data_IF_310860321859
#
_entry.id   IF_310860321859
#
_cell.length_a   1.000
_cell.length_b   1.000
_cell.length_c   1.000
_cell.angle_alpha   90.00
_cell.angle_beta   90.00
_cell.angle_gamma   90.00
#
_symmetry.space_group_name_H-M   'P 1'
#
loop_
_entity.id
_entity.type
_entity.pdbx_description
1 polymer ?
#
# COMPACT_ATOMS: atom_id res chain seq x y z
N UNK A 1 -2.83 15.25 -17.55
CA UNK A 1 -1.74 15.66 -15.71
C UNK A 1 -0.79 14.20 -15.66
N UNK A 2 0.49 14.01 -16.18
CA UNK A 2 1.32 13.26 -16.03
C UNK A 2 1.05 12.11 -14.66
N UNK A 3 0.75 11.41 -14.22
CA UNK A 3 0.34 10.89 -13.06
C UNK A 3 1.49 10.07 -13.06
N UNK A 4 2.50 10.43 -12.21
CA UNK A 4 4.16 10.24 -11.68
C UNK A 4 3.64 9.20 -10.73
N UNK A 5 3.94 8.35 -10.90
CA UNK A 5 4.49 6.89 -10.01
C UNK A 5 5.47 7.37 -8.96
N UNK A 6 4.74 7.51 -7.70
CA UNK A 6 5.92 7.54 -6.72
C UNK A 6 6.04 6.12 -5.86
N UNK A 7 7.57 6.15 -5.99
CA UNK A 7 8.41 4.86 -5.72
C UNK A 7 8.52 4.89 -4.05
N UNK A 8 8.93 4.17 -3.32
CA UNK A 8 8.94 4.35 -2.09
C UNK A 8 9.92 2.88 -1.02
N UNK A 9 10.75 2.86 -0.48
CA UNK A 9 11.60 1.64 0.11
C UNK A 9 11.44 2.60 1.27
N UNK A 10 10.17 2.24 2.30
CA UNK A 10 10.37 2.85 3.66
C UNK A 10 9.34 3.02 4.87
N UNK A 11 9.17 3.36 5.41
CA UNK A 11 8.05 3.10 6.98
C UNK A 11 8.76 3.41 8.54
N UNK A 12 8.19 3.66 9.17
CA UNK A 12 8.40 4.19 10.85
C UNK A 12 8.03 2.86 11.37
N UNK A 13 8.19 2.93 12.01
CA UNK A 13 8.29 1.77 13.07
C UNK A 13 8.18 2.12 14.65
N UNK A 14 7.36 1.72 15.43
CA UNK A 14 7.38 2.06 16.69
C UNK A 14 8.08 1.22 17.67
N UNK A 15 8.04 -0.18 16.76
CA UNK A 15 8.89 -1.23 17.39
C UNK A 15 10.11 -1.25 17.28
N UNK A 16 10.68 -1.04 16.11
CA UNK A 16 11.99 -1.43 15.23
C UNK A 16 12.84 0.29 15.00
N UNK A 17 12.87 0.58 16.08
CA UNK A 17 14.22 2.03 15.55
C UNK A 17 15.11 1.91 14.73
N UNK A 18 14.98 1.03 14.28
CA UNK A 18 16.29 0.67 13.04
C UNK A 18 15.62 0.94 11.59
N UNK A 19 14.28 1.01 11.45
CA UNK A 19 13.34 1.88 10.37
C UNK A 19 13.28 2.74 9.92
N UNK A 20 14.28 3.73 10.86
CA UNK A 20 14.82 5.09 10.94
C UNK A 20 14.47 6.05 9.34
N UNK A 21 14.96 5.41 8.53
CA UNK A 21 15.16 6.27 7.96
C UNK A 21 14.35 6.17 6.21
N UNK A 22 13.53 7.39 6.09
CA UNK A 22 12.25 7.11 4.64
C UNK A 22 13.18 7.98 3.60
N UNK A 23 13.41 7.09 2.29
CA UNK A 23 14.50 7.24 1.90
C UNK A 23 13.31 7.96 -0.21
N UNK A 24 13.16 9.15 -0.07
CA UNK A 24 12.72 9.59 -1.41
C UNK A 24 13.17 9.25 -2.43
N UNK A 25 13.15 8.40 -3.58
CA UNK A 25 13.74 8.41 -4.61
C UNK A 25 12.56 8.33 -5.61
N UNK A 26 13.00 8.94 -6.85
CA UNK A 26 12.34 9.15 -7.96
C UNK A 26 12.38 7.59 -8.67
N UNK A 27 13.45 6.97 -8.64
CA UNK A 27 13.70 5.92 -9.44
C UNK A 27 14.21 4.94 -8.50
N UNK A 28 14.43 3.41 -8.52
CA UNK A 28 14.53 2.15 -7.69
C UNK A 28 15.92 2.17 -7.47
N UNK A 29 16.51 2.55 -6.27
CA UNK A 29 17.89 2.75 -5.73
C UNK A 29 18.53 1.67 -6.52
N UNK A 30 19.68 1.39 -7.00
CA UNK A 30 20.11 -0.25 -7.37
C UNK A 30 21.63 -0.29 -6.71
N UNK A 31 21.80 0.42 -5.27
CA UNK A 31 22.87 0.09 -4.61
C UNK A 31 22.90 0.11 -2.76
N UNK A 32 21.58 0.72 -2.20
CA UNK A 32 20.73 0.84 -1.31
C UNK A 32 20.97 -0.46 -0.03
N UNK A 33 21.52 -0.76 0.81
CA UNK A 33 21.45 -1.78 2.02
C UNK A 33 20.16 -0.87 2.57
N UNK A 34 18.57 -1.22 2.00
CA UNK A 34 18.17 -0.52 2.87
C UNK A 34 17.42 -1.96 3.98
N UNK A 35 17.42 -0.87 5.54
CA UNK A 35 17.51 -2.10 6.38
C UNK A 35 15.72 -2.04 7.11
N UNK A 36 15.18 -1.36 6.03
CA UNK A 36 14.07 -1.58 6.05
C UNK A 36 13.28 -2.33 5.01
N UNK A 37 12.54 -3.35 5.62
CA UNK A 37 12.02 -4.63 4.72
C UNK A 37 10.88 -4.14 4.35
N UNK A 38 10.32 -2.84 4.56
CA UNK A 38 9.08 -2.54 4.43
C UNK A 38 8.96 -1.99 2.83
N UNK A 39 8.20 -1.40 1.68
CA UNK A 39 8.02 -1.25 0.52
C UNK A 39 6.53 -0.43 -0.12
N UNK A 40 6.40 0.41 -0.52
CA UNK A 40 5.59 0.53 -1.29
C UNK A 40 5.41 1.89 -2.34
N UNK A 41 4.51 1.61 -3.40
CA UNK A 41 3.97 2.49 -4.48
C UNK A 41 2.90 3.02 -4.71
N UNK A 42 2.47 4.09 -4.93
CA UNK A 42 1.55 5.31 -5.18
C UNK A 42 1.58 5.82 -6.60
N UNK A 43 0.45 5.87 -7.06
CA UNK A 43 -0.44 6.49 -7.47
C UNK A 43 -1.28 7.52 -7.27
N UNK A 44 -2.01 8.50 -8.42
CA UNK A 44 -2.91 9.32 -8.58
C UNK A 44 -4.43 8.42 -8.16
N UNK A 45 -4.22 7.27 -8.71
CA UNK A 45 -5.27 6.27 -8.61
C UNK A 45 -5.15 4.56 -7.83
N UNK A 46 -3.90 4.03 -7.52
CA UNK A 46 -3.77 3.11 -6.27
C UNK A 46 -2.30 3.63 -5.62
N UNK A 47 -2.78 3.03 -4.57
CA UNK A 47 -1.62 2.60 -3.57
C UNK A 47 -1.24 1.13 -3.37
N UNK A 48 -0.17 0.39 -2.86
CA UNK A 48 0.47 -0.59 -2.66
C UNK A 48 1.69 -0.83 -1.73
N UNK A 49 1.24 -1.07 -0.82
CA UNK A 49 2.31 -1.11 0.35
C UNK A 49 2.34 -2.61 0.77
N UNK A 50 3.67 -3.08 1.16
CA UNK A 50 4.48 -4.53 1.25
C UNK A 50 5.22 -4.43 2.84
N UNK A 51 4.85 -5.16 3.71
CA UNK A 51 5.97 -5.15 5.15
C UNK A 51 6.16 -6.39 4.92
N UNK A 52 8.16 -6.44 4.89
CA UNK A 52 8.41 -7.76 5.04
C UNK A 52 9.19 -8.37 6.10
N UNK A 53 9.24 -9.54 6.02
CA UNK A 53 9.35 -10.35 6.96
C UNK A 53 11.30 -9.99 7.80
N UNK A 54 11.04 -9.45 8.84
CA UNK A 54 12.51 -9.09 9.04
C UNK A 54 13.26 -10.26 9.72
N UNK A 55 12.40 -11.07 10.65
CA UNK A 55 13.01 -12.28 10.63
C UNK A 55 13.98 -13.46 10.13
N UNK A 56 13.55 -13.19 8.77
CA UNK A 56 13.92 -13.91 7.53
C UNK A 56 15.59 -13.86 7.41
N UNK A 57 15.93 -12.34 7.67
CA UNK A 57 17.18 -12.19 7.28
C UNK A 57 18.07 -13.02 8.87
N UNK A 58 17.56 -13.34 9.58
CA UNK A 58 18.69 -13.93 10.84
C UNK A 58 18.42 -15.48 10.56
N UNK A 59 17.27 -16.02 10.34
CA UNK A 59 17.01 -17.38 10.37
C UNK A 59 17.52 -17.66 8.93
N UNK A 60 17.64 -17.18 7.80
CA UNK A 60 17.85 -17.43 6.33
C UNK A 60 19.07 -16.75 5.87
N UNK A 61 19.30 -15.40 6.39
CA UNK A 61 20.41 -14.94 5.65
C UNK A 61 20.17 -14.43 4.18
N UNK A 62 18.58 -14.06 4.49
CA UNK A 62 18.02 -13.22 3.17
C UNK A 62 17.64 -12.09 3.36
N UNK A 63 17.94 -11.18 2.66
CA UNK A 63 17.59 -10.04 2.74
C UNK A 63 15.58 -9.78 2.68
N UNK A 64 15.20 -9.50 3.91
CA UNK A 64 14.23 -9.48 4.57
C UNK A 64 13.36 -8.35 2.94
N UNK A 65 14.31 -6.85 2.67
CA UNK A 65 13.62 -6.01 1.87
C UNK A 65 13.16 -6.36 0.71
N UNK A 66 14.07 -7.89 -0.23
CA UNK A 66 14.03 -8.07 -1.35
C UNK A 66 12.74 -7.79 -2.13
N UNK A 67 12.03 -9.16 -1.73
CA UNK A 67 10.54 -9.19 -2.04
C UNK A 67 9.70 -8.20 -1.91
N UNK A 68 9.31 -7.39 -0.79
CA UNK A 68 8.57 -6.69 -0.86
C UNK A 68 8.72 -5.57 -1.66
N UNK A 69 9.93 -5.17 -2.67
CA UNK A 69 10.21 -4.31 -3.32
C UNK A 69 10.09 -4.56 -4.75
N UNK A 70 10.38 -6.20 -4.87
CA UNK A 70 9.67 -6.65 -6.51
C UNK A 70 8.12 -6.65 -6.19
N UNK A 71 7.42 -6.96 -5.32
CA UNK A 71 6.18 -7.06 -5.13
C UNK A 71 5.38 -5.86 -5.44
N UNK A 72 5.64 -4.72 -4.91
CA UNK A 72 5.05 -3.48 -4.68
C UNK A 72 5.19 -3.00 -6.16
N UNK A 73 6.71 -3.10 -6.69
CA UNK A 73 6.80 -2.87 -8.38
C UNK A 73 5.94 -3.97 -9.16
N UNK A 74 5.66 -4.99 -9.28
CA UNK A 74 5.43 -5.93 -10.24
C UNK A 74 3.49 -5.39 -9.87
N UNK A 75 2.86 -5.21 -8.98
CA UNK A 75 1.46 -4.86 -8.25
C UNK A 75 1.46 -3.54 -9.23
N UNK A 76 2.40 -2.91 -9.14
CA UNK A 76 2.39 -1.12 -9.86
C UNK A 76 2.38 -1.57 -11.39
N UNK A 77 3.25 -2.52 -12.30
CA UNK A 77 2.84 -3.04 -13.39
C UNK A 77 1.40 -2.92 -13.69
N UNK A 78 0.83 -4.05 -12.61
CA UNK A 78 -0.80 -4.81 -13.38
C UNK A 78 -1.36 -3.91 -13.22
N UNK A 79 -1.50 -2.78 -12.28
CA UNK A 79 -1.97 -1.93 -11.66
C UNK A 79 -2.12 -0.66 -12.56
N UNK A 80 -1.42 -0.36 -13.33
CA UNK A 80 -0.78 0.66 -14.70
C UNK A 80 -1.38 0.23 -16.07
N UNK A 81 -2.25 -0.16 -16.50
CA UNK A 81 -2.05 -0.98 -17.88
C UNK A 81 -1.63 0.27 -18.61
N UNK A 82 -1.57 -0.61 -19.73
CA UNK A 82 -1.06 0.72 -20.97
C UNK A 82 -2.24 1.61 -21.31
N UNK A 83 -1.97 2.92 -21.52
CA UNK A 83 -3.02 3.56 -22.15
C UNK A 83 -4.01 3.19 -23.20
N UNK A 84 -5.08 3.30 -22.83
CA UNK A 84 -6.35 3.30 -23.80
C UNK A 84 -6.91 1.26 -23.38
N UNK A 85 -6.10 0.96 -22.69
CA UNK A 85 -6.23 -0.50 -22.38
C UNK A 85 -7.31 -0.65 -20.80
N UNK A 86 -8.70 -0.67 -20.82
CA UNK A 86 -9.09 -0.93 -19.81
C UNK A 86 -9.01 -2.68 -19.05
N UNK A 87 -8.41 -2.70 -17.87
CA UNK A 87 -8.53 -3.89 -17.54
C UNK A 87 -9.13 -4.00 -16.19
N UNK A 88 -10.95 -4.72 -16.77
CA UNK A 88 -11.58 -4.95 -16.07
C UNK A 88 -11.34 -6.18 -15.27
N UNK A 89 -9.93 -6.47 -14.78
CA UNK A 89 -9.28 -7.86 -14.03
C UNK A 89 -9.52 -7.61 -12.45
N UNK A 90 -10.74 -8.04 -11.57
CA UNK A 90 -10.45 -8.04 -10.61
C UNK A 90 -9.15 -8.15 -9.83
N UNK A 91 -8.97 -7.32 -8.87
CA UNK A 91 -7.87 -6.59 -8.05
C UNK A 91 -7.09 -7.97 -7.36
N UNK A 92 -8.04 -9.27 -7.11
CA UNK A 92 -7.52 -10.29 -6.54
C UNK A 92 -6.00 -10.95 -7.61
N UNK A 93 -7.05 -11.38 -9.15
CA UNK A 93 -6.06 -11.74 -9.72
C UNK A 93 -4.92 -10.84 -10.27
N UNK A 94 -4.73 -9.50 -10.15
CA UNK A 94 -3.96 -8.59 -10.80
C UNK A 94 -2.97 -8.64 -9.29
N UNK A 95 -3.30 -8.66 -8.17
CA UNK A 95 -2.20 -9.02 -6.94
C UNK A 95 -1.50 -9.92 -6.89
N UNK A 96 -2.34 -11.52 -7.50
CA UNK A 96 -1.84 -13.13 -7.05
C UNK A 96 -0.89 -13.01 -8.67
N UNK A 97 -1.45 -12.26 -9.92
CA UNK A 97 -0.44 -12.66 -10.79
C UNK A 97 1.16 -11.84 -10.89
N UNK A 98 0.70 -10.44 -9.80
CA UNK A 98 1.82 -9.93 -9.63
C UNK A 98 3.23 -11.02 -8.43
N UNK A 99 2.43 -11.43 -7.54
CA UNK A 99 3.06 -12.54 -6.70
C UNK A 99 3.78 -13.70 -7.17
N UNK A 100 3.23 -14.35 -8.19
CA UNK A 100 3.51 -15.67 -9.32
C UNK A 100 4.78 -15.37 -9.19
N UNK A 101 5.03 -14.21 -9.94
CA UNK A 101 5.75 -13.20 -11.16
C UNK A 101 6.83 -13.00 -10.00
N UNK A 102 6.60 -12.86 -8.79
CA UNK A 102 8.29 -12.25 -7.95
C UNK A 102 8.71 -13.32 -8.34
N UNK A 103 10.55 -13.40 -8.11
CA UNK A 103 11.23 -14.04 -8.30
C UNK A 103 12.39 -14.06 -6.76
N UNK A 104 12.69 -13.09 -6.02
CA UNK A 104 13.22 -12.57 -4.89
C UNK A 104 12.77 -13.69 -3.87
N UNK A 105 13.35 -14.70 -3.00
CA UNK A 105 12.98 -15.15 -1.97
C UNK A 105 12.67 -13.98 -1.09
N UNK A 106 12.17 -14.46 0.01
CA UNK A 106 11.26 -13.87 1.01
C UNK A 106 9.60 -14.12 1.94
N UNK A 107 9.80 -13.33 2.41
CA UNK A 107 7.62 -13.34 2.94
C UNK A 107 7.71 -11.89 3.17
N UNK A 108 6.42 -11.48 2.77
CA UNK A 108 5.80 -9.86 2.57
C UNK A 108 4.74 -10.41 3.12
N UNK A 109 4.05 -9.47 3.34
CA UNK A 109 2.13 -8.82 3.07
C UNK A 109 2.17 -7.83 1.87
N UNK A 110 0.97 -7.69 1.52
CA UNK A 110 0.84 -7.11 0.54
C UNK A 110 -0.42 -6.28 1.26
N UNK A 111 -0.95 -5.14 0.74
CA UNK A 111 -2.16 -4.35 1.01
C UNK A 111 -2.47 -3.17 -0.07
N UNK A 112 -3.27 -3.57 -1.05
CA UNK A 112 -3.34 -2.84 -2.27
C UNK A 112 -4.65 -2.03 -2.63
N UNK A 113 -4.57 -0.91 -2.66
CA UNK A 113 -6.23 -0.11 -3.06
C UNK A 113 -5.94 0.55 -4.28
N UNK A 114 -7.18 0.83 -5.31
CA UNK A 114 -7.56 2.04 -6.24
C UNK A 114 -8.34 1.91 -6.98
N UNK A 115 -8.63 2.97 -6.93
CA UNK A 115 -10.25 3.85 -7.64
C UNK A 115 -10.05 3.47 -8.68
N UNK A 116 -11.32 3.11 -9.09
CA UNK A 116 -12.36 2.54 -10.35
C UNK A 116 -13.26 3.27 -10.72
N UNK A 117 -13.30 3.52 -11.84
CA UNK A 117 -14.04 4.99 -12.45
C UNK A 117 -14.37 6.22 -11.47
N UNK A 118 -13.12 6.11 -10.75
CA UNK A 118 -13.53 7.87 -10.20
C UNK A 118 -14.09 7.77 -8.61
N UNK A 119 -14.76 6.30 -8.83
CA UNK A 119 -15.53 6.72 -7.46
C UNK A 119 -15.69 5.57 -6.66
N UNK A 120 -15.21 4.57 -7.50
CA UNK A 120 -15.41 3.11 -6.43
C UNK A 120 -13.63 2.68 -5.71
N UNK A 121 -13.62 2.61 -4.75
CA UNK A 121 -12.20 1.84 -3.91
C UNK A 121 -12.42 0.56 -4.04
N UNK A 122 -11.75 -0.33 -4.91
CA UNK A 122 -11.37 -2.05 -4.36
C UNK A 122 -10.06 -1.71 -4.10
N UNK A 123 -10.12 -2.86 -3.26
CA UNK A 123 -8.70 -2.82 -1.80
C UNK A 123 -8.68 -4.34 -1.81
N UNK A 124 -7.65 -4.68 -1.52
CA UNK A 124 -7.40 -6.20 -1.07
C UNK A 124 -5.89 -6.28 -0.10
N UNK A 125 -6.31 -7.22 0.88
CA UNK A 125 -5.04 -7.40 2.04
C UNK A 125 -4.75 -8.26 2.53
N UNK A 126 -3.82 -8.94 2.35
CA UNK A 126 -2.78 -10.01 2.19
C UNK A 126 -1.85 -10.08 3.56
N UNK A 127 -2.29 -10.46 4.97
CA UNK A 127 -1.16 -10.50 6.17
C UNK A 127 -2.23 -9.34 6.99
N UNK A 128 -1.03 -8.56 7.85
CA UNK A 128 -1.52 -7.88 8.75
C UNK A 128 -1.34 -6.08 8.17
N UNK A 129 -1.19 -5.66 7.21
CA UNK A 129 -1.13 -4.57 6.83
C UNK A 129 -2.95 -4.09 6.87
N UNK A 130 -3.03 -2.72 6.50
CA UNK A 130 -4.23 -2.22 6.33
C UNK A 130 -4.02 -0.30 5.90
N UNK A 131 -5.53 -0.36 5.47
CA UNK A 131 -5.91 0.90 5.18
C UNK A 131 -7.22 1.64 6.04
N UNK A 132 -7.15 3.11 6.37
CA UNK A 132 -7.80 3.97 6.42
C UNK A 132 -9.25 5.02 5.61
N UNK A 133 -10.07 5.35 5.62
CA UNK A 133 -10.64 6.55 4.72
C UNK A 133 -10.85 7.20 5.69
N UNK A 134 -10.29 8.61 5.74
CA UNK A 134 -10.40 9.66 6.66
C UNK A 134 -11.61 10.81 5.66
N UNK A 135 -12.76 10.69 6.06
CA UNK A 135 -13.51 12.00 5.69
C UNK A 135 -13.55 13.19 6.19
N UNK A 136 -13.47 14.31 5.69
CA UNK A 136 -13.55 15.71 6.04
C UNK A 136 -15.18 15.85 6.56
N UNK A 137 -15.67 15.74 7.65
CA UNK A 137 -17.16 16.02 7.88
C UNK A 137 -17.14 17.63 8.18
N UNK A 138 -17.90 18.17 7.47
CA UNK A 138 -18.59 19.61 7.38
C UNK A 138 -19.12 20.29 8.60
N UNK A 139 -18.99 21.25 9.15
CA UNK A 139 -19.82 21.41 9.93
C UNK A 139 -21.12 22.13 9.12
N UNK A 140 -22.13 21.43 8.97
CA UNK A 140 -23.50 21.55 7.89
C UNK A 140 -23.54 20.93 6.36
N UNK A 141 -24.53 20.27 6.91
CA UNK A 141 -25.10 19.58 5.57
C UNK A 141 -26.71 19.15 6.05
N UNK A 142 -27.36 19.91 7.24
CA UNK A 142 -28.36 19.76 8.09
C UNK A 142 -29.09 20.82 7.79
N UNK A 143 -30.38 20.91 6.89
CA UNK A 143 -31.36 21.79 6.80
C UNK A 143 -31.53 22.77 7.98
N UNK A 144 -32.15 23.76 6.94
CA UNK A 144 -32.87 24.88 7.50
C UNK A 144 -33.19 25.09 9.42
N UNK A 145 -31.69 24.93 10.22
CA UNK A 145 -32.72 25.63 11.61
C UNK A 145 -31.16 26.30 12.42
N UNK A 146 -32.34 27.62 12.43
CA UNK A 146 -31.89 28.93 12.85
C UNK A 146 -31.22 28.77 14.14
N UNK A 147 -29.80 28.76 14.27
CA UNK A 147 -29.29 28.70 15.79
C UNK A 147 -27.71 29.41 15.45
N UNK A 148 -27.40 30.25 15.98
CA UNK A 148 -25.76 30.69 15.66
C UNK A 148 -25.25 29.61 16.56
N UNK A 149 -24.34 28.43 15.97
CA UNK A 149 -23.28 28.27 16.80
C UNK A 149 -22.01 28.54 16.08
N UNK A 150 -21.41 28.61 16.90
CA UNK A 150 -19.83 29.83 16.82
C UNK A 150 -18.54 28.45 16.37
N UNK A 151 -17.89 28.29 15.57
CA UNK A 151 -16.65 27.43 15.54
C UNK A 151 -16.94 26.06 14.99
N UNK A 152 -17.52 26.14 13.86
CA UNK A 152 -17.22 24.91 12.87
C UNK A 152 -16.21 23.97 12.49
N UNK A 153 -15.90 23.62 13.27
CA UNK A 153 -14.31 22.95 13.42
C UNK A 153 -14.46 21.38 12.61
N UNK A 154 -13.66 21.93 10.74
CA UNK A 154 -13.82 20.78 10.32
C UNK A 154 -12.79 19.17 10.45
N UNK A 155 -14.07 18.08 11.02
CA UNK A 155 -13.32 16.88 11.94
C UNK A 155 -12.81 15.75 10.67
N UNK A 156 -11.47 15.63 10.86
CA UNK A 156 -11.47 13.99 10.04
C UNK A 156 -12.02 12.67 10.93
N UNK A 157 -12.70 11.99 9.99
CA UNK A 157 -13.56 10.95 11.07
C UNK A 157 -12.85 9.78 9.72
N UNK A 158 -12.33 8.73 10.62
CA UNK A 158 -12.56 7.36 9.74
C UNK A 158 -13.81 6.65 9.28
N UNK A 159 -14.24 6.76 8.30
CA UNK A 159 -15.62 6.41 7.44
C UNK A 159 -15.62 5.32 7.37
N UNK A 160 -14.22 4.72 6.99
CA UNK A 160 -13.90 2.94 6.93
C UNK A 160 -12.57 2.53 6.84
N UNK A 161 -12.44 1.00 6.49
CA UNK A 161 -11.43 0.73 7.05
C UNK A 161 -11.19 -0.81 6.76
N UNK A 162 -9.74 -1.44 6.06
CA UNK A 162 -9.32 -2.59 5.73
C UNK A 162 -10.35 -3.44 6.99
N UNK A 163 -11.09 -4.64 6.26
CA UNK A 163 -11.43 -5.87 7.35
C UNK A 163 -10.36 -6.42 7.68
N UNK A 164 -9.97 -6.58 8.85
CA UNK A 164 -9.45 -7.73 9.53
C UNK A 164 -8.66 -8.83 8.57
N UNK A 165 -7.48 -8.99 8.09
CA UNK A 165 -6.60 -9.65 7.68
C UNK A 165 -7.50 -10.98 6.42
N UNK A 166 -7.60 -11.26 5.72
CA UNK A 166 -8.40 -11.94 4.63
C UNK A 166 -7.63 -13.48 4.91
N UNK A 167 -6.37 -13.32 5.03
CA UNK A 167 -5.20 -14.44 5.30
C UNK A 167 -4.27 -14.42 6.16
N UNK A 168 -4.25 -15.00 7.27
CA UNK A 168 -2.84 -14.62 8.48
C UNK A 168 -1.36 -15.35 7.57
N UNK A 169 -1.44 -15.45 6.62
CA UNK A 169 -0.09 -15.57 5.54
C UNK A 169 0.67 -14.86 4.59
N UNK A 170 1.22 -14.48 5.41
CA UNK A 170 2.50 -13.80 4.20
C UNK A 170 2.77 -14.84 2.90
N UNK A 171 3.09 -14.16 1.71
CA UNK A 171 3.12 -14.76 0.55
C UNK A 171 4.26 -15.51 0.74
N UNK A 172 3.94 -16.98 0.28
CA UNK A 172 4.45 -18.28 0.86
C UNK A 172 6.27 -18.14 0.31
N UNK A 173 7.29 -18.66 1.12
CA UNK A 173 8.43 -18.55 0.74
C UNK A 173 8.74 -19.79 -0.79
N UNK A 174 9.09 -19.26 -1.98
CA UNK A 174 9.03 -19.69 -2.63
C UNK A 174 10.31 -20.57 -2.38
N UNK A 175 10.10 -21.76 -2.46
CA UNK A 175 11.18 -22.82 -2.79
C UNK A 175 11.95 -23.17 -4.19
#
# INVERSE_FOLDING_TARGET
MNSRVKFFCGGSSQTHHQKLYDYFCDEPPSAYHCINDDAWVASSSFVCVADGVGSIRSEHGLDGSALPKELVLACAEKLQPPRGLSRRVPLSDLVMEAVQNCSKMGASTVCTARIVDGSVMESLNLGDCGWHVLRRVGAGAGGASTAKTLSGTSEWRVVDSSRSSVMAFNVPLQV
#
